data_IF_270876445312
#
_entry.id   IF_270876445312
#
_cell.length_a   1.000
_cell.length_b   1.000
_cell.length_c   1.000
_cell.angle_alpha   90.00
_cell.angle_beta   90.00
_cell.angle_gamma   90.00
#
_symmetry.space_group_name_H-M   'P 1'
#
loop_
_entity.id
_entity.type
_entity.pdbx_description
1 polymer ?
#
# COMPACT_ATOMS: atom_id res chain seq x y z
N UNK A 1 43.33 7.22 -48.88
CA UNK A 1 42.42 6.72 -49.13
C UNK A 1 42.23 5.86 -48.03
N UNK A 2 40.91 5.66 -47.69
CA UNK A 2 40.23 4.95 -46.80
C UNK A 2 40.54 3.30 -46.06
N UNK A 3 40.56 2.76 -44.96
CA UNK A 3 40.68 1.37 -45.23
C UNK A 3 39.43 0.91 -43.49
N UNK A 4 38.93 0.58 -43.39
CA UNK A 4 37.64 0.75 -42.55
C UNK A 4 37.83 -0.20 -41.06
N UNK A 5 37.73 -0.33 -40.12
CA UNK A 5 36.64 -1.44 -40.16
C UNK A 5 35.34 -0.82 -39.00
N UNK A 6 34.05 -1.44 -39.26
CA UNK A 6 33.31 -1.98 -38.16
C UNK A 6 33.17 -1.24 -37.33
N UNK A 7 31.26 -1.29 -37.27
CA UNK A 7 30.67 -1.95 -35.64
C UNK A 7 29.31 -1.25 -35.94
N UNK A 8 28.50 -2.53 -36.24
CA UNK A 8 27.18 -2.34 -35.18
C UNK A 8 25.91 -1.62 -35.81
N UNK A 9 25.05 -1.78 -36.57
CA UNK A 9 23.41 -1.16 -36.20
C UNK A 9 22.67 -2.09 -35.14
N UNK A 10 22.85 -1.21 -34.45
CA UNK A 10 22.54 -1.98 -32.95
C UNK A 10 20.82 -1.43 -33.35
N UNK A 11 20.26 -3.23 -33.37
CA UNK A 11 18.65 -2.92 -33.80
C UNK A 11 18.12 -2.76 -32.45
N UNK A 12 16.93 -1.26 -32.40
CA UNK A 12 16.07 -1.51 -31.66
C UNK A 12 15.34 -2.78 -30.45
N UNK A 13 15.55 -2.66 -29.77
CA UNK A 13 15.12 -3.61 -28.66
C UNK A 13 14.62 -2.99 -27.48
N UNK A 14 13.49 -2.25 -28.31
CA UNK A 14 12.16 -1.84 -27.21
C UNK A 14 11.74 -2.89 -26.39
N UNK A 15 12.52 -3.59 -25.41
CA UNK A 15 12.03 -4.28 -24.13
C UNK A 15 10.66 -3.79 -23.49
N UNK A 16 9.56 -3.27 -23.99
CA UNK A 16 8.73 -2.70 -23.55
C UNK A 16 8.00 -3.96 -22.59
N UNK A 17 9.16 -4.10 -21.00
CA UNK A 17 8.57 -4.55 -19.83
C UNK A 17 6.86 -3.88 -19.55
N UNK A 18 5.84 -4.63 -19.80
CA UNK A 18 4.73 -4.84 -19.46
C UNK A 18 5.04 -4.71 -18.35
N UNK A 19 4.97 -3.42 -17.43
CA UNK A 19 4.77 -3.08 -16.23
C UNK A 19 2.88 -2.96 -15.69
N UNK A 20 2.35 -3.98 -15.55
CA UNK A 20 1.36 -4.44 -15.23
C UNK A 20 0.95 -3.49 -13.81
N UNK A 21 0.33 -2.06 -14.04
CA UNK A 21 0.11 -1.21 -13.47
C UNK A 21 -0.93 -1.88 -11.99
N UNK A 22 -0.32 -2.41 -10.96
CA UNK A 22 -0.74 -3.08 -9.88
C UNK A 22 -0.61 -1.95 -9.21
N UNK A 23 -2.21 -1.23 -9.45
CA UNK A 23 -3.03 -0.36 -8.59
C UNK A 23 -2.73 -0.84 -7.24
N UNK A 24 -1.69 -0.17 -6.16
CA UNK A 24 -1.96 -0.84 -5.04
C UNK A 24 -3.05 -0.50 -4.19
N UNK A 25 -3.88 -1.91 -4.37
CA UNK A 25 -5.40 -0.92 -3.56
C UNK A 25 -5.09 -1.46 -2.04
N UNK A 26 -5.64 -0.48 -1.14
CA UNK A 26 -5.46 -0.20 0.41
C UNK A 26 -5.81 -1.94 0.89
N UNK A 27 -4.93 -1.69 2.26
CA UNK A 27 -4.89 -3.05 2.46
C UNK A 27 -5.71 -3.39 3.56
N UNK A 28 -6.44 -4.73 3.74
CA UNK A 28 -7.59 -4.89 4.30
C UNK A 28 -8.13 -3.85 5.48
N UNK A 29 -6.82 -3.67 6.27
CA UNK A 29 -7.00 -3.05 7.54
C UNK A 29 -6.86 -1.42 7.53
N UNK A 30 -6.45 -0.99 6.43
CA UNK A 30 -6.46 0.26 6.21
C UNK A 30 -7.05 1.26 6.62
N UNK A 31 -8.29 1.00 6.82
CA UNK A 31 -9.75 1.83 7.55
C UNK A 31 -9.39 1.68 9.41
N UNK A 32 -9.44 0.95 9.88
CA UNK A 32 -8.57 0.72 10.91
C UNK A 32 -7.29 1.76 11.19
N UNK A 33 -6.13 1.55 10.64
CA UNK A 33 -5.16 2.16 10.35
C UNK A 33 -5.41 3.79 10.46
N UNK A 34 -6.73 4.33 9.80
CA UNK A 34 -7.03 5.45 9.19
C UNK A 34 -7.42 5.68 10.52
N UNK A 35 -8.39 5.18 10.79
CA UNK A 35 -9.05 5.44 12.63
C UNK A 35 -7.69 5.75 13.50
N UNK A 36 -6.98 4.38 13.60
CA UNK A 36 -5.73 5.17 14.38
C UNK A 36 -5.36 6.34 14.62
N UNK A 37 -4.83 6.56 13.26
CA UNK A 37 -4.20 7.96 12.99
C UNK A 37 -5.59 9.27 13.40
N UNK A 38 -6.29 8.87 13.44
CA UNK A 38 -7.10 10.09 13.50
C UNK A 38 -7.36 10.67 14.99
N UNK A 39 -7.24 9.68 15.97
CA UNK A 39 -7.16 9.05 17.35
C UNK A 39 -5.92 9.74 17.41
N UNK A 40 -4.81 9.17 16.88
CA UNK A 40 -3.45 9.82 17.70
C UNK A 40 -3.48 11.53 17.01
N UNK A 41 -4.31 11.87 15.90
CA UNK A 41 -3.52 13.48 15.95
C UNK A 41 -4.17 14.15 16.56
N UNK A 42 -5.73 13.32 17.29
CA UNK A 42 -6.83 14.69 17.53
C UNK A 42 -6.64 14.21 19.26
N UNK A 43 -6.44 13.35 19.94
CA UNK A 43 -6.41 13.35 21.30
C UNK A 43 -5.51 12.43 21.65
N UNK A 44 -4.16 11.90 22.06
CA UNK A 44 -3.30 10.55 22.54
C UNK A 44 -4.43 9.79 23.48
N UNK A 45 -5.71 10.15 24.43
CA UNK A 45 -6.09 9.38 25.13
C UNK A 45 -6.89 8.62 24.69
N UNK A 46 -7.45 8.93 23.52
CA UNK A 46 -8.86 8.41 22.21
C UNK A 46 -7.43 7.53 21.77
N UNK A 47 -6.58 7.45 21.55
CA UNK A 47 -5.70 6.36 20.71
C UNK A 47 -5.77 4.70 21.02
N UNK A 48 -6.23 4.66 22.40
CA UNK A 48 -5.94 2.93 22.98
C UNK A 48 -6.98 2.41 22.22
N UNK A 49 -8.65 2.76 21.51
CA UNK A 49 -9.46 1.93 20.98
C UNK A 49 -8.91 1.24 20.10
N UNK A 50 -9.18 2.66 19.20
CA UNK A 50 -9.14 2.20 17.77
C UNK A 50 -7.94 1.05 16.99
N UNK A 51 -6.60 1.50 18.23
CA UNK A 51 -5.14 0.72 18.43
C UNK A 51 -5.39 -0.74 18.48
N UNK A 52 -6.44 -1.26 19.02
CA UNK A 52 -6.38 -2.27 19.87
C UNK A 52 -7.63 -2.85 18.42
N UNK A 53 -8.38 -1.81 18.06
CA UNK A 53 -9.45 -2.55 16.84
C UNK A 53 -8.12 -2.64 15.66
N UNK A 54 -7.41 -2.00 15.20
CA UNK A 54 -6.46 -2.23 14.33
C UNK A 54 -5.94 -3.23 14.69
N UNK A 55 -5.25 -3.86 15.39
CA UNK A 55 -4.53 -4.93 16.12
C UNK A 55 -5.61 -6.51 15.48
N UNK A 56 -6.83 -6.16 16.10
CA UNK A 56 -7.64 -7.12 15.99
C UNK A 56 -7.66 -7.44 14.78
N UNK A 57 -7.97 -6.34 13.95
CA UNK A 57 -8.10 -6.48 12.24
C UNK A 57 -6.86 -6.95 11.73
N UNK A 58 -5.80 -7.04 12.32
CA UNK A 58 -4.35 -7.63 11.76
C UNK A 58 -4.17 -9.05 12.12
N UNK A 59 -5.17 -9.46 13.37
CA UNK A 59 -4.94 -11.10 13.48
C UNK A 59 -6.37 -11.63 12.81
N UNK A 60 -7.35 -10.98 12.49
CA UNK A 60 -8.21 -11.67 12.32
C UNK A 60 -8.47 -12.27 10.66
N UNK A 61 -8.81 -13.31 10.07
CA UNK A 61 -9.49 -13.46 9.26
C UNK A 61 -9.85 -12.80 8.10
N UNK A 62 -9.99 -12.99 7.00
CA UNK A 62 -10.48 -12.12 5.78
C UNK A 62 -11.61 -12.42 5.79
N UNK A 63 -13.23 -11.33 6.57
CA UNK A 63 -14.53 -11.20 6.59
C UNK A 63 -14.76 -11.27 7.89
N UNK A 64 -13.76 -11.89 9.11
CA UNK A 64 -14.14 -11.37 10.52
C UNK A 64 -13.39 -10.76 10.88
N UNK A 65 -13.64 -9.02 10.33
CA UNK A 65 -13.32 -8.13 10.24
C UNK A 65 -13.96 -7.36 11.70
N UNK A 66 -13.03 -6.90 12.76
CA UNK A 66 -13.67 -5.95 13.96
C UNK A 66 -14.32 -4.86 13.39
N UNK A 67 -15.53 -4.58 14.05
CA UNK A 67 -16.20 -3.21 13.45
C UNK A 67 -15.38 -2.23 13.66
N UNK A 68 -15.49 -1.26 13.14
CA UNK A 68 -14.54 0.65 12.90
C UNK A 68 -14.86 1.05 14.44
N UNK A 69 -14.12 1.81 14.64
CA UNK A 69 -14.10 2.67 15.74
C UNK A 69 -15.05 3.86 15.75
N UNK A 70 -15.92 4.21 16.55
CA UNK A 70 -16.94 4.93 16.52
C UNK A 70 -17.18 6.02 17.57
N UNK A 71 -16.21 6.99 17.88
CA UNK A 71 -15.95 7.76 18.79
C UNK A 71 -17.55 8.65 19.42
N UNK A 72 -18.77 7.71 19.58
CA UNK A 72 -20.05 8.45 19.91
C UNK A 72 -20.99 7.19 20.75
N UNK A 73 -20.68 6.68 21.40
CA UNK A 73 -21.46 5.89 22.64
C UNK A 73 -20.85 6.83 23.67
#
# INVERSE_FOLDING_TARGET
MTSSPEKSLETESTNSTNKRQFQKQPHRCYNHLHDVLIGLQSNPLYFREPFTLFWKCLKSEKGKEPPRYRPNE
#
